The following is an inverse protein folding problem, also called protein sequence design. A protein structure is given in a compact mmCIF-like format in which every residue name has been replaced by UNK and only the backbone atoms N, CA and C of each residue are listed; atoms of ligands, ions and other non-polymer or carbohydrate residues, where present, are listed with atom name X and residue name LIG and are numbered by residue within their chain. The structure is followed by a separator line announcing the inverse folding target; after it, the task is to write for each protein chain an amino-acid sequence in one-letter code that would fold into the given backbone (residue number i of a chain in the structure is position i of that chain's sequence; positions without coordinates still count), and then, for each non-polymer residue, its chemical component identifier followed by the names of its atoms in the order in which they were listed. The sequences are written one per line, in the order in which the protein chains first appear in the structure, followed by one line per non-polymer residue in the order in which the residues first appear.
data_IF_978804545342
#
_entry.id   IF_978804545342
#
_cell.length_a   1.000
_cell.length_b   1.000
_cell.length_c   1.000
_cell.angle_alpha   90.00
_cell.angle_beta   90.00
_cell.angle_gamma   90.00
#
_symmetry.space_group_name_H-M   'P 1'
#
loop_
_entity.id
_entity.type
_entity.pdbx_description
1 polymer ?
#
# COMPACT_ATOMS: atom_id res chain seq x y z
N UNK A 1 15.59 -7.57 7.23
CA UNK A 1 15.17 -8.51 6.26
C UNK A 1 14.68 -8.26 5.14
N UNK A 2 15.75 -7.91 3.79
CA UNK A 2 15.22 -8.09 2.47
C UNK A 2 14.20 -8.55 2.33
N UNK A 3 13.00 -8.35 2.09
CA UNK A 3 11.83 -8.82 1.72
C UNK A 3 11.38 -8.39 -0.20
N UNK A 4 11.38 -8.95 -1.01
CA UNK A 4 10.67 -9.61 -2.19
C UNK A 4 10.42 -8.06 -3.09
N UNK A 5 11.13 -7.62 -3.39
CA UNK A 5 11.13 -7.13 -5.23
C UNK A 5 11.77 -8.50 -5.68
N UNK A 6 10.34 -9.19 -6.05
CA UNK A 6 10.19 -10.11 -7.07
C UNK A 6 10.33 -9.55 -8.66
N UNK A 7 10.98 -9.72 -9.35
CA UNK A 7 11.12 -9.44 -10.65
C UNK A 7 10.04 -7.84 -11.18
N UNK A 8 9.98 -7.01 -10.08
CA UNK A 8 9.32 -5.95 -10.52
C UNK A 8 8.00 -5.78 -10.22
N UNK A 9 7.47 -7.16 -10.65
CA UNK A 9 5.90 -7.74 -10.84
C UNK A 9 4.98 -7.50 -8.82
N UNK A 10 5.98 -6.97 -7.93
CA UNK A 10 5.18 -7.55 -6.95
C UNK A 10 5.59 -6.53 -5.81
N UNK A 11 4.36 -5.94 -4.63
CA UNK A 11 4.19 -4.87 -3.86
C UNK A 11 3.62 -5.12 -2.75
N UNK A 12 4.68 -5.11 -2.13
CA UNK A 12 3.65 -4.85 -0.48
C UNK A 12 3.49 -3.61 0.01
N UNK A 13 2.09 -3.58 0.51
CA UNK A 13 1.59 -2.18 0.87
C UNK A 13 1.59 -2.27 2.35
N UNK A 14 1.51 -1.52 3.08
CA UNK A 14 1.86 -1.36 4.88
C UNK A 14 0.58 0.01 4.56
N UNK A 15 -0.59 -0.58 5.82
CA UNK A 15 -1.30 0.50 6.31
C UNK A 15 -1.15 0.34 7.42
N UNK A 16 -0.99 1.40 8.46
CA UNK A 16 -0.74 1.56 10.01
C UNK A 16 -2.40 1.47 10.33
N UNK A 17 -2.43 0.70 11.65
CA UNK A 17 -3.88 0.77 11.79
C UNK A 17 -3.52 0.76 13.41
N UNK A 18 -4.75 1.51 14.53
CA UNK A 18 -4.57 2.01 16.15
C UNK A 18 -5.51 0.95 16.45
N UNK A 19 -6.34 0.42 15.71
CA UNK A 19 -7.61 -0.31 16.38
C UNK A 19 -7.49 -1.33 17.45
N UNK A 20 -6.09 -2.19 17.15
CA UNK A 20 -5.87 -3.47 17.95
C UNK A 20 -4.38 -3.23 19.18
N UNK A 21 -5.61 -2.82 19.83
CA UNK A 21 -4.50 -2.90 21.31
C UNK A 21 -3.77 -1.38 21.47
N UNK A 22 -4.05 -0.37 20.35
CA UNK A 22 -3.40 0.96 20.69
C UNK A 22 -2.16 0.53 20.40
N UNK A 23 -1.78 -0.27 19.80
CA UNK A 23 -0.67 -0.22 19.36
C UNK A 23 0.32 0.71 18.36
N UNK A 24 -0.52 1.56 17.47
CA UNK A 24 -0.08 2.54 16.47
C UNK A 24 -0.47 3.88 17.40
N UNK A 25 0.05 4.50 17.83
CA UNK A 25 -0.61 6.09 18.99
C UNK A 25 -0.47 7.28 18.03
N UNK A 26 0.74 6.89 17.31
CA UNK A 26 1.19 7.99 16.83
C UNK A 26 1.04 8.74 15.40
N UNK A 27 1.67 9.66 14.69
CA UNK A 27 1.01 10.12 13.91
C UNK A 27 1.94 9.19 12.27
N UNK A 28 1.54 9.43 11.51
CA UNK A 28 1.75 8.66 10.48
C UNK A 28 3.51 9.00 10.27
N UNK A 29 4.15 10.24 10.11
CA UNK A 29 5.68 10.78 9.81
C UNK A 29 6.41 9.71 11.19
N UNK A 30 5.86 9.86 12.59
CA UNK A 30 6.54 8.79 13.59
C UNK A 30 6.74 7.29 13.33
N UNK A 31 5.36 6.85 12.66
CA UNK A 31 5.41 5.51 12.63
C UNK A 31 6.13 5.13 11.11
N UNK A 32 6.35 6.21 10.28
CA UNK A 32 7.23 5.49 9.36
C UNK A 32 8.73 5.76 9.43
N UNK A 33 9.05 6.56 10.25
CA UNK A 33 10.40 6.94 10.71
C UNK A 33 10.67 5.58 11.50
N UNK A 34 9.85 5.04 12.39
CA UNK A 34 10.23 4.16 13.31
C UNK A 34 10.16 3.11 12.52
N UNK A 35 9.56 2.53 11.51
CA UNK A 35 9.39 1.30 10.41
C UNK A 35 10.64 1.32 9.56
N UNK A 36 11.07 2.79 9.21
CA UNK A 36 12.63 2.52 8.81
C UNK A 36 13.86 2.13 9.66
N UNK A 37 13.28 2.76 10.49
CA UNK A 37 15.06 2.68 11.29
C UNK A 37 14.93 1.19 12.41
N UNK A 38 13.92 0.95 12.28
CA UNK A 38 13.82 -0.37 13.25
C UNK A 38 13.81 -1.53 12.58
N UNK A 39 13.17 -1.35 11.22
CA UNK A 39 12.66 -2.54 9.88
C UNK A 39 13.41 -2.62 8.96
N UNK A 40 14.23 -1.61 8.45
CA UNK A 40 15.12 -1.45 7.12
C UNK A 40 13.60 -1.63 6.16
N UNK A 41 12.18 -0.83 6.63
CA UNK A 41 10.99 -1.28 5.16
C UNK A 41 11.50 -0.13 4.06
N UNK A 42 11.65 -1.17 3.07
CA UNK A 42 11.87 -0.59 1.38
C UNK A 42 10.33 -0.32 0.78
N UNK A 43 9.30 -0.77 0.97
CA UNK A 43 7.95 -0.99 0.75
C UNK A 43 7.01 0.38 0.62
N UNK A 44 6.19 0.74 0.33
CA UNK A 44 5.40 2.05 0.39
C UNK A 44 4.53 1.93 1.77
N UNK A 45 4.74 2.57 2.85
CA UNK A 45 3.64 2.71 3.81
C UNK A 45 2.72 4.06 3.15
N UNK A 46 1.21 3.46 3.74
CA UNK A 46 0.35 4.59 4.08
C UNK A 46 0.15 5.31 4.57
N UNK A 47 -0.95 6.50 4.69
CA UNK A 47 -1.61 6.91 6.14
C UNK A 47 -1.88 5.87 7.08
N UNK A 48 -2.23 6.53 7.97
CA UNK A 48 -3.17 5.35 9.11
C UNK A 48 -4.35 5.17 9.05
N UNK A 49 -5.19 4.12 8.85
CA UNK A 49 -6.34 4.21 8.55
C UNK A 49 -6.86 3.08 9.74
N UNK A 50 -8.31 2.86 9.97
CA UNK A 50 -9.25 1.92 9.87
C UNK A 50 -9.77 0.61 9.28
N UNK A 51 -9.64 -0.36 9.56
CA UNK A 51 -9.49 -1.43 8.93
C UNK A 51 -10.65 -2.15 9.07
N UNK A 52 -11.76 -1.82 10.68
CA UNK A 52 -12.55 -2.94 10.83
C UNK A 52 -13.41 -1.54 11.49
N UNK A 53 -14.91 -2.21 11.47
CA UNK A 53 -15.92 -1.02 12.07
C UNK A 53 -16.74 -0.43 10.83
N UNK A 54 -17.50 0.39 10.85
CA UNK A 54 -18.58 0.97 10.15
C UNK A 54 -17.52 2.37 9.68
N UNK A 55 -15.99 2.90 10.09
CA UNK A 55 -15.73 3.79 9.61
C UNK A 55 -14.15 3.07 8.63
N UNK A 56 -14.37 1.47 8.74
CA UNK A 56 -13.26 1.24 7.58
C UNK A 56 -13.15 1.38 6.24
N UNK A 57 -11.90 1.95 6.25
CA UNK A 57 -11.58 1.90 4.91
C UNK A 57 -11.97 1.33 3.78
N UNK A 58 -12.76 1.91 2.60
CA UNK A 58 -13.00 1.18 1.54
C UNK A 58 -12.40 -0.07 0.97
N UNK A 59 -11.10 0.05 1.00
CA UNK A 59 -9.94 -1.12 0.17
C UNK A 59 -10.30 -2.21 1.15
N UNK A 60 -10.47 -2.04 2.60
CA UNK A 60 -10.45 -3.59 3.76
C UNK A 60 -11.61 -4.01 3.23
N UNK A 61 -13.19 -2.91 3.74
CA UNK A 61 -14.38 -3.15 3.55
C UNK A 61 -14.18 -4.47 2.52
N UNK A 62 -13.84 -4.09 1.16
CA UNK A 62 -14.02 -4.61 -0.28
C UNK A 62 -12.86 -6.00 -0.03
N UNK A 63 -11.81 -6.16 0.58
CA UNK A 63 -11.26 -7.26 0.88
C UNK A 63 -11.70 -8.53 1.81
N UNK A 64 -12.16 -7.76 2.66
CA UNK A 64 -12.97 -8.54 3.75
C UNK A 64 -14.13 -8.54 3.00
N UNK A 65 -14.98 -8.47 1.99
CA UNK A 65 -15.85 -8.87 1.41
C UNK A 65 -15.95 -10.20 0.57
N UNK A 66 -14.68 -9.83 0.27
CA UNK A 66 -14.19 -11.00 -0.83
C UNK A 66 -13.83 -12.39 -0.22
N UNK A 67 -12.65 -11.94 0.40
CA UNK A 67 -12.34 -13.17 1.58
C UNK A 67 -12.92 -14.01 2.33
N UNK A 68 -14.37 -13.48 2.94
CA UNK A 68 -15.11 -13.55 4.36
C UNK A 68 -13.79 -13.48 5.78
N UNK A 69 -12.80 -12.68 5.46
CA UNK A 69 -11.32 -12.90 6.59
C UNK A 69 -11.42 -11.36 7.08
N UNK A 70 -11.81 -11.61 8.45
CA UNK A 70 -11.58 -10.39 8.82
C UNK A 70 -10.02 -9.96 9.89
N UNK A 71 -9.76 -8.89 9.89
CA UNK A 71 -8.81 -8.54 10.84
C UNK A 71 -8.95 -8.96 12.30
N UNK A 72 -8.34 -9.85 13.18
CA UNK A 72 -8.38 -9.42 15.00
C UNK A 72 -7.37 -9.40 15.48
N UNK A 73 -6.06 -8.88 14.67
CA UNK A 73 -5.10 -8.11 15.29
C UNK A 73 -4.38 -7.56 14.06
N UNK A 74 -2.60 -7.03 14.51
CA UNK A 74 -1.82 -6.18 13.52
C UNK A 74 -1.46 -7.68 12.82
N UNK A 75 -0.67 -7.40 11.97
CA UNK A 75 -0.12 -7.64 10.92
C UNK A 75 -0.96 -9.34 9.99
N UNK A 76 -2.09 -9.04 9.87
CA UNK A 76 -2.87 -9.46 9.06
C UNK A 76 -2.63 -9.35 7.64
N UNK A 77 -2.61 -10.51 6.56
CA UNK A 77 -1.89 -10.44 5.50
C UNK A 77 -3.06 -10.86 4.19
N UNK A 78 -3.79 -9.70 2.98
CA UNK A 78 -4.00 -10.38 1.99
C UNK A 78 -3.52 -10.16 0.58
N UNK A 79 -3.14 -11.68 -0.08
CA UNK A 79 -2.59 -11.95 -1.55
C UNK A 79 -3.37 -11.02 -2.22
N UNK A 80 -3.51 -10.13 -2.99
CA UNK A 80 -4.10 -9.96 -3.97
C UNK A 80 -3.73 -9.91 -5.26
N UNK A 81 -4.28 -10.15 -6.61
CA UNK A 81 -4.30 -10.03 -7.89
C UNK A 81 -3.76 -9.11 -8.45
N UNK A 82 -3.49 -9.02 -9.71
CA UNK A 82 -3.37 -7.63 -10.87
C UNK A 82 -4.79 -7.33 -10.95
N UNK A 83 -5.59 -7.88 -10.64
CA UNK A 83 -7.26 -7.72 -11.24
C UNK A 83 -7.93 -7.28 -9.36
N UNK A 84 -7.18 -7.52 -9.02
CA UNK A 84 -8.02 -6.96 -7.41
C UNK A 84 -8.37 -7.88 -6.84
N UNK A 85 -8.25 -9.22 -7.34
CA UNK A 85 -9.27 -10.39 -6.80
C UNK A 85 -8.23 -10.75 -5.28
N UNK A 86 -9.17 -10.86 -4.18
CA UNK A 86 -8.00 -11.78 -3.20
C UNK A 86 -7.83 -13.33 -3.07
N UNK A 87 -6.87 -13.43 -3.58
CA UNK A 87 -6.19 -15.29 -4.05
C UNK A 87 -6.38 -15.78 -1.93
N UNK A 88 -5.74 -15.17 -0.99
CA UNK A 88 -5.25 -15.90 0.20
C UNK A 88 -4.94 -14.46 1.33
N UNK A 89 -5.98 -15.05 2.45
CA UNK A 89 -5.48 -14.21 3.04
C UNK A 89 -4.64 -14.99 4.48
N UNK A 90 -4.14 -14.41 5.88
CA UNK A 90 -3.21 -15.06 6.42
C UNK A 90 -3.60 -13.84 8.10
N UNK A 91 -3.68 -14.99 8.65
CA UNK A 91 -3.73 -14.45 10.50
C UNK A 91 -1.99 -13.76 10.57
N UNK A 92 -1.94 -12.96 11.77
CA UNK A 92 -0.96 -12.35 12.62
C UNK A 92 0.36 -13.60 12.25
N UNK A 93 -0.17 -15.10 12.79
CA UNK A 93 0.40 -15.97 13.43
C UNK A 93 1.65 -16.41 11.86
N UNK A 94 0.81 -16.75 11.05
CA UNK A 94 1.40 -17.01 9.62
C UNK A 94 2.75 -16.02 9.37
N UNK A 95 4.13 -16.99 9.22
CA UNK A 95 5.53 -16.48 9.11
C UNK A 95 5.49 -15.90 7.75
N UNK A 96 6.61 -15.08 7.04
CA UNK A 96 6.56 -15.04 6.11
C UNK A 96 7.18 -15.84 4.87
N UNK A 97 7.72 -16.55 5.41
CA UNK A 97 8.26 -17.84 5.04
C UNK A 97 7.05 -19.06 4.57
N UNK A 98 5.96 -18.87 5.59
CA UNK A 98 4.81 -19.48 5.00
C UNK A 98 3.76 -18.89 3.25
N UNK A 99 4.24 -17.86 3.39
CA UNK A 99 3.37 -16.93 2.46
C UNK A 99 4.27 -16.77 0.91
N UNK A 100 5.43 -17.05 1.04
CA UNK A 100 6.34 -16.88 0.10
C UNK A 100 5.90 -18.00 -1.27
N UNK A 101 5.77 -19.04 -1.22
CA UNK A 101 5.32 -20.15 -2.23
C UNK A 101 3.68 -19.28 -2.68
N UNK A 102 3.04 -19.15 -2.17
CA UNK A 102 1.62 -18.92 -2.79
C UNK A 102 1.82 -17.56 -3.31
N UNK A 103 2.86 -16.29 -3.08
CA UNK A 103 3.44 -15.29 -3.82
C UNK A 103 3.84 -15.43 -5.11
N UNK A 104 4.85 -16.23 -5.01
CA UNK A 104 5.38 -17.25 -5.77
C UNK A 104 4.68 -17.50 -7.21
N UNK A 105 3.46 -18.65 -6.78
CA UNK A 105 2.45 -18.96 -7.45
C UNK A 105 2.08 -17.81 -8.36
N UNK A 106 1.30 -17.01 -7.19
CA UNK A 106 0.63 -15.87 -7.88
C UNK A 106 1.14 -14.73 -9.12
N UNK A 107 2.68 -15.18 -9.06
CA UNK A 107 3.52 -13.98 -10.26
C UNK A 107 3.62 -14.71 -11.23
N UNK A 108 4.10 -16.24 -10.77
CA UNK A 108 3.91 -16.95 -11.82
C UNK A 108 2.77 -17.29 -12.87
N UNK A 109 1.44 -16.90 -12.39
CA UNK A 109 0.10 -16.78 -13.05
C UNK A 109 -0.25 -15.52 -14.08
N UNK A 110 0.72 -14.44 -13.73
CA UNK A 110 0.75 -13.21 -14.43
C UNK A 110 0.83 -13.70 -16.01
N UNK A 111 0.00 -13.11 -17.03
CA UNK A 111 0.31 -13.26 -18.16
C UNK A 111 1.48 -12.35 -18.84
N UNK A 112 2.47 -12.61 -19.61
CA UNK A 112 3.58 -11.58 -20.09
C UNK A 112 3.07 -10.25 -20.09
N UNK A 113 1.94 -9.95 -21.20
CA UNK A 113 1.01 -8.91 -21.95
C UNK A 113 0.27 -7.99 -20.47
N UNK A 114 0.38 -8.44 -19.39
CA UNK A 114 -0.53 -7.26 -18.61
C UNK A 114 0.33 -6.22 -18.05
N UNK A 115 1.46 -5.25 -18.56
CA UNK A 115 2.53 -4.88 -17.63
C UNK A 115 1.71 -3.40 -18.30
N UNK A 116 1.03 -2.51 -17.57
CA UNK A 116 0.87 -0.94 -17.82
C UNK A 116 2.41 -0.30 -17.58
N UNK A 117 3.28 -0.19 -18.62
CA UNK A 117 4.53 0.65 -18.60
C UNK A 117 4.11 2.07 -18.01
N UNK A 118 4.61 2.25 -16.48
CA UNK A 118 3.96 3.70 -16.14
C UNK A 118 5.35 4.51 -16.48
N UNK A 119 4.88 5.24 -17.96
CA UNK A 119 5.72 6.22 -18.40
C UNK A 119 5.50 7.47 -17.90
N UNK A 120 6.42 7.60 -16.81
CA UNK A 120 6.68 8.87 -15.67
C UNK A 120 6.30 10.44 -16.72
N UNK A 121 4.99 11.01 -16.66
CA UNK A 121 4.30 12.34 -17.06
C UNK A 121 5.43 13.23 -15.82
N UNK A 122 6.73 13.63 -16.33
CA UNK A 122 7.04 14.84 -15.63
C UNK A 122 6.12 16.36 -16.29
N UNK A 123 5.43 16.30 -15.76
CA UNK A 123 4.79 18.01 -16.11
C UNK A 123 5.82 18.83 -15.57
N UNK A 124 6.54 19.03 -16.09
CA UNK A 124 7.51 20.01 -15.99
C UNK A 124 6.30 21.34 -16.45
N UNK A 125 5.65 22.57 -15.94
CA UNK A 125 4.80 23.26 -16.22
C UNK A 125 6.13 24.37 -16.56
N UNK A 126 6.26 24.94 -17.08
CA UNK A 126 7.27 25.95 -17.67
C UNK A 126 6.10 27.59 -17.42
N UNK A 127 6.33 28.33 -16.39
CA UNK A 127 5.95 29.66 -16.27
C UNK A 127 5.85 30.12 -17.40
N UNK A 128 5.25 30.79 -17.61
CA UNK A 128 4.58 31.81 -18.90
C UNK A 128 4.83 32.77 -18.65
N UNK A 129 5.77 33.47 -18.89
CA UNK A 129 6.08 35.44 -18.86
C UNK A 129 4.84 35.90 -19.46
N UNK A 130 3.98 36.72 -19.10
CA UNK A 130 2.92 37.72 -19.35
C UNK A 130 1.92 37.97 -18.50
N UNK A 131 1.41 38.88 -18.14
CA UNK A 131 1.39 40.12 -18.60
C UNK A 131 1.68 41.13 -17.63
N UNK A 132 2.66 41.60 -17.68
CA UNK A 132 3.33 43.20 -17.07
C UNK A 132 2.24 44.37 -17.91
N UNK A 133 0.96 44.99 -17.37
CA UNK A 133 0.40 46.12 -17.94
C UNK A 133 0.32 46.81 -16.70
N UNK A 134 0.97 47.79 -16.47
CA UNK A 134 0.91 48.89 -15.80
C UNK A 134 -0.08 49.90 -16.79
N UNK A 135 -1.14 50.86 -15.91
CA UNK A 135 -0.96 52.18 -15.99
C UNK A 135 -2.41 52.42 -15.37
N UNK A 136 -2.54 53.23 -14.11
CA UNK A 136 -2.80 54.88 -13.86
C UNK A 136 -4.30 54.94 -14.06
N UNK A 137 -4.93 56.02 -12.61
CA UNK A 137 -5.79 57.17 -12.62
C UNK A 137 -7.14 56.59 -12.70
N UNK A 138 -7.54 56.32 -11.41
CA UNK A 138 -8.74 57.81 -10.42
C UNK A 138 -9.20 57.60 -9.65
#
# INVERSE_FOLDING_TARGET
MTLLRYNQKFNVLAFPCNQFGEQEPHEDEVILNFAKTNYAVEFPMFSKIDVIGENAHPAFKNLINQSSVHPDWNFYKYLVDHNGRVLKAWSTKTTVEEIFDSCKAALDSIPEASVPTDQGESSDVPLSQADVVSKDEL
#
